data_IF_222624957667
#
_entry.id   IF_222624957667
#
_cell.length_a   1.000
_cell.length_b   1.000
_cell.length_c   1.000
_cell.angle_alpha   90.00
_cell.angle_beta   90.00
_cell.angle_gamma   90.00
#
_symmetry.space_group_name_H-M   'P 1'
#
loop_
_entity.id
_entity.type
_entity.pdbx_description
1 polymer ?
#
# COMPACT_ATOMS: atom_id res chain seq x y z
N UNK A 1 -37.96 61.85 37.01
CA UNK A 1 -38.38 61.19 35.96
C UNK A 1 -37.22 61.28 34.59
N UNK A 2 -36.34 60.90 34.85
CA UNK A 2 -36.35 59.28 33.73
C UNK A 2 -36.62 57.94 33.99
N UNK A 3 -36.90 56.88 33.40
CA UNK A 3 -36.66 55.53 33.77
C UNK A 3 -35.64 54.81 33.55
N UNK A 4 -35.62 54.03 33.68
CA UNK A 4 -34.07 52.85 33.78
C UNK A 4 -35.15 52.13 32.73
N UNK A 5 -34.28 51.73 31.57
CA UNK A 5 -35.45 50.91 30.53
C UNK A 5 -34.56 49.63 30.77
N UNK A 6 -35.31 48.47 31.64
CA UNK A 6 -35.08 47.46 31.52
C UNK A 6 -34.95 46.65 30.26
N UNK A 7 -33.70 46.01 29.81
CA UNK A 7 -33.65 45.29 28.86
C UNK A 7 -34.17 44.11 29.35
N UNK A 8 -35.07 43.87 28.31
CA UNK A 8 -35.61 42.19 28.81
C UNK A 8 -34.72 40.95 27.94
N UNK A 9 -33.75 40.68 28.93
CA UNK A 9 -32.98 39.44 28.54
C UNK A 9 -34.30 38.33 27.95
N UNK A 10 -33.96 37.79 26.43
CA UNK A 10 -34.47 37.14 26.39
C UNK A 10 -34.15 35.40 26.71
N UNK A 11 -34.71 35.12 27.26
CA UNK A 11 -34.39 33.50 27.99
C UNK A 11 -34.09 32.77 26.90
N UNK A 12 -33.20 32.71 26.55
CA UNK A 12 -32.79 31.41 25.89
C UNK A 12 -31.91 30.08 26.25
N UNK A 13 -32.82 29.27 27.83
CA UNK A 13 -32.04 29.24 28.66
C UNK A 13 -32.26 27.66 27.33
N UNK A 14 -33.11 27.06 26.94
CA UNK A 14 -33.71 25.44 26.35
C UNK A 14 -32.39 25.49 24.85
N UNK A 15 -32.32 26.73 24.01
CA UNK A 15 -30.82 26.41 23.12
C UNK A 15 -29.39 26.64 24.15
N UNK A 16 -29.21 27.03 25.17
CA UNK A 16 -28.03 26.95 26.23
C UNK A 16 -27.95 25.71 26.55
N UNK A 17 -29.31 25.28 27.03
CA UNK A 17 -29.47 23.43 27.23
C UNK A 17 -28.92 22.08 25.99
N UNK A 18 -29.37 22.59 24.65
CA UNK A 18 -28.95 22.11 23.63
C UNK A 18 -27.56 22.28 23.11
N UNK A 19 -26.93 23.53 23.21
CA UNK A 19 -25.44 23.77 23.14
C UNK A 19 -25.00 23.12 23.94
N UNK A 20 -25.23 22.72 25.16
CA UNK A 20 -24.30 21.58 25.74
C UNK A 20 -23.90 20.49 24.88
N UNK A 21 -22.57 20.22 24.95
CA UNK A 21 -21.92 19.22 24.10
C UNK A 21 -22.22 18.21 25.18
N UNK A 22 -22.31 16.89 24.40
CA UNK A 22 -22.50 15.57 24.88
C UNK A 22 -21.57 14.89 25.49
N UNK A 23 -21.21 14.83 26.68
CA UNK A 23 -19.87 14.06 27.43
C UNK A 23 -19.37 12.92 27.01
N UNK A 24 -20.18 12.44 26.33
CA UNK A 24 -19.18 10.89 25.59
C UNK A 24 -18.23 11.66 24.51
N UNK A 25 -19.11 13.04 23.66
CA UNK A 25 -18.58 13.46 22.57
C UNK A 25 -16.91 14.25 22.82
N UNK A 26 -17.24 14.69 23.92
CA UNK A 26 -15.70 15.65 23.98
C UNK A 26 -14.66 14.70 24.75
N UNK A 27 -14.65 13.26 25.64
CA UNK A 27 -13.98 12.70 25.58
C UNK A 27 -13.14 11.91 24.51
N UNK A 28 -13.85 11.47 23.45
CA UNK A 28 -13.90 11.06 22.38
C UNK A 28 -13.02 11.72 21.48
N UNK A 29 -13.22 13.14 21.26
CA UNK A 29 -12.93 14.07 20.98
C UNK A 29 -11.13 14.36 21.42
N UNK A 30 -11.51 14.06 22.75
CA UNK A 30 -10.13 14.10 23.65
C UNK A 30 -8.80 13.45 23.29
N UNK A 31 -9.21 11.99 23.34
CA UNK A 31 -8.77 11.29 22.82
C UNK A 31 -7.95 10.77 21.26
N UNK A 32 -8.94 11.07 20.60
CA UNK A 32 -8.44 11.05 18.91
C UNK A 32 -7.97 12.34 18.62
N UNK A 33 -8.24 13.61 18.94
CA UNK A 33 -7.77 14.78 18.36
C UNK A 33 -7.00 15.83 19.36
N UNK A 34 -6.77 15.48 20.46
CA UNK A 34 -6.17 16.21 21.73
C UNK A 34 -4.92 16.77 21.01
N UNK A 35 -4.01 16.43 20.08
CA UNK A 35 -2.81 16.17 19.50
C UNK A 35 -2.94 17.68 18.45
N UNK A 36 -3.96 17.69 18.13
CA UNK A 36 -4.71 19.25 17.02
C UNK A 36 -4.91 20.80 17.91
N UNK A 37 -5.04 20.37 18.98
CA UNK A 37 -5.54 21.66 19.38
C UNK A 37 -4.98 22.30 20.12
N UNK A 38 -4.19 23.88 19.97
CA UNK A 38 -3.61 24.84 20.82
C UNK A 38 -4.02 24.50 22.61
N UNK A 39 -2.94 24.99 23.29
CA UNK A 39 -3.41 24.69 24.67
C UNK A 39 -3.97 25.68 25.43
N UNK A 40 -4.94 27.03 25.10
CA UNK A 40 -6.04 27.34 25.40
C UNK A 40 -7.19 26.48 24.83
N UNK A 41 -7.34 26.26 23.52
CA UNK A 41 -8.21 25.03 23.96
C UNK A 41 -8.57 24.01 24.34
N UNK A 42 -7.27 22.86 24.70
CA UNK A 42 -7.15 21.71 25.87
C UNK A 42 -7.46 22.35 27.16
N UNK A 43 -7.51 23.62 27.66
CA UNK A 43 -7.48 24.01 28.51
C UNK A 43 -8.96 24.32 28.90
N UNK A 44 -9.93 25.15 27.59
CA UNK A 44 -11.01 25.12 27.96
C UNK A 44 -11.93 23.96 27.83
N UNK A 45 -11.52 22.81 27.02
CA UNK A 45 -11.52 21.70 27.14
C UNK A 45 -11.42 20.97 28.58
N UNK A 46 -10.95 21.30 29.32
CA UNK A 46 -10.75 20.69 30.52
C UNK A 46 -11.55 21.14 31.66
N UNK A 47 -11.80 22.69 31.76
CA UNK A 47 -12.75 22.88 32.15
C UNK A 47 -13.74 22.88 32.26
N UNK A 48 -14.43 22.78 30.72
CA UNK A 48 -15.78 22.12 30.13
C UNK A 48 -16.08 20.28 30.79
N UNK A 49 -15.29 19.40 31.05
CA UNK A 49 -15.22 18.35 31.39
C UNK A 49 -15.12 18.58 32.73
N UNK A 50 -14.52 19.45 33.48
CA UNK A 50 -14.46 19.31 35.16
C UNK A 50 -15.83 19.94 35.31
N UNK A 51 -16.94 20.82 34.73
CA UNK A 51 -18.11 21.55 35.01
C UNK A 51 -18.95 20.17 34.70
N UNK A 52 -18.75 19.33 33.53
CA UNK A 52 -19.74 18.43 33.51
C UNK A 52 -19.74 17.30 33.78
N UNK A 53 -18.52 17.26 34.28
CA UNK A 53 -18.54 15.87 35.15
C UNK A 53 -18.52 16.16 37.50
N UNK A 54 -18.29 17.35 37.86
CA UNK A 54 -18.29 17.77 38.98
C UNK A 54 -16.55 17.39 39.74
N UNK A 55 -16.14 17.32 38.93
CA UNK A 55 -15.00 16.60 39.18
C UNK A 55 -14.07 17.52 39.94
N UNK A 56 -12.59 17.50 40.80
CA UNK A 56 -11.81 17.96 41.35
C UNK A 56 -10.72 18.28 40.58
N UNK A 57 -10.05 20.06 40.47
CA UNK A 57 -9.26 20.21 39.54
C UNK A 57 -7.64 18.89 39.14
N UNK A 58 -7.52 18.48 40.70
CA UNK A 58 -6.28 17.64 40.69
C UNK A 58 -7.07 15.99 39.90
N UNK A 59 -8.53 15.79 40.00
CA UNK A 59 -8.76 14.36 39.51
C UNK A 59 -9.18 14.68 37.88
N UNK A 60 -9.18 16.06 37.58
CA UNK A 60 -9.28 16.28 35.81
C UNK A 60 -7.99 16.26 35.24
N UNK A 61 -7.08 16.58 36.11
CA UNK A 61 -5.44 16.36 35.61
C UNK A 61 -5.23 15.05 35.70
N UNK A 62 -5.01 14.45 36.78
CA UNK A 62 -4.90 12.93 36.76
C UNK A 62 -5.74 12.08 35.68
N UNK A 63 -6.32 12.12 35.59
CA UNK A 63 -7.58 11.60 34.22
C UNK A 63 -6.56 11.90 32.83
N UNK A 64 -6.49 13.02 32.42
CA UNK A 64 -5.92 13.74 31.47
C UNK A 64 -4.68 12.72 31.10
N UNK A 65 -3.72 12.89 32.17
CA UNK A 65 -2.72 12.17 32.13
C UNK A 65 -2.37 10.69 31.41
N UNK A 66 -3.63 10.08 32.45
CA UNK A 66 -3.29 8.61 32.43
C UNK A 66 -4.04 8.34 30.73
N UNK A 67 -4.69 8.93 30.09
CA UNK A 67 -5.27 8.83 28.85
C UNK A 67 -4.11 9.38 28.00
N UNK A 68 -3.15 10.16 28.44
CA UNK A 68 -2.14 10.86 27.75
C UNK A 68 -1.55 9.62 27.48
N UNK A 69 -0.90 8.91 28.69
CA UNK A 69 0.27 8.17 28.32
C UNK A 69 -0.71 6.37 27.98
N UNK A 70 -1.43 6.39 28.09
CA UNK A 70 -2.63 5.41 27.21
C UNK A 70 -2.32 5.50 25.88
N UNK A 71 -2.62 6.49 25.09
CA UNK A 71 -2.39 7.17 23.89
C UNK A 71 -1.45 7.03 23.17
N UNK A 72 -0.33 7.17 24.01
CA UNK A 72 1.26 7.25 23.92
C UNK A 72 1.49 5.94 23.59
N UNK A 73 1.10 5.13 24.62
CA UNK A 73 1.60 3.60 24.38
C UNK A 73 1.10 3.06 23.40
N UNK A 74 0.07 2.96 23.03
CA UNK A 74 -1.13 2.67 22.34
C UNK A 74 0.03 3.08 20.60
N UNK A 75 -0.10 4.54 20.28
CA UNK A 75 0.83 4.63 19.41
C UNK A 75 1.95 4.58 18.95
N UNK A 76 3.02 3.70 19.85
CA UNK A 76 4.37 3.82 20.28
C UNK A 76 3.93 1.76 19.94
N UNK A 77 3.20 1.30 20.02
CA UNK A 77 2.95 -0.01 19.70
C UNK A 77 2.41 -0.35 18.14
N UNK A 78 1.66 0.61 17.59
CA UNK A 78 1.66 0.44 16.44
C UNK A 78 2.46 0.90 15.10
N UNK A 79 3.25 1.84 15.91
CA UNK A 79 4.58 2.26 15.37
C UNK A 79 5.83 1.31 15.11
N UNK A 80 5.86 0.55 16.31
CA UNK A 80 6.51 -0.90 16.02
C UNK A 80 5.97 -1.57 15.31
N UNK A 81 4.80 -2.45 15.43
CA UNK A 81 3.93 -3.07 14.73
C UNK A 81 4.47 -2.80 13.16
N UNK A 82 4.10 -1.33 12.51
CA UNK A 82 4.28 -0.70 11.09
C UNK A 82 5.85 -1.15 10.21
N UNK A 83 6.65 -1.06 11.21
CA UNK A 83 7.92 -1.21 11.55
C UNK A 83 8.83 -2.26 11.16
N UNK A 84 8.13 -3.09 12.05
CA UNK A 84 7.94 -5.06 12.26
C UNK A 84 7.66 -5.34 10.80
N UNK A 85 6.69 -5.41 10.73
CA UNK A 85 5.72 -5.31 9.21
C UNK A 85 7.10 -5.04 7.87
N UNK A 86 7.43 -3.88 7.52
CA UNK A 86 7.98 -3.26 6.77
C UNK A 86 9.40 -4.50 6.60
N UNK A 87 9.81 -4.66 7.90
CA UNK A 87 11.50 -5.22 7.57
C UNK A 87 10.76 -6.76 6.71
N UNK A 88 9.83 -7.35 7.85
CA UNK A 88 8.91 -8.89 7.14
C UNK A 88 9.05 -8.69 5.80
N UNK A 89 8.32 -7.81 5.07
CA UNK A 89 7.90 -7.56 3.69
C UNK A 89 9.36 -7.13 2.90
N UNK A 90 10.18 -6.66 3.21
CA UNK A 90 11.56 -6.11 3.17
C UNK A 90 12.79 -7.72 2.88
N UNK A 91 12.33 -8.54 3.83
CA UNK A 91 13.09 -10.16 3.90
C UNK A 91 12.54 -10.82 2.70
N UNK A 92 10.89 -10.70 2.87
CA UNK A 92 10.42 -11.60 2.07
C UNK A 92 10.52 -11.20 0.24
N UNK A 93 10.21 -9.70 0.02
CA UNK A 93 11.06 -9.48 -1.12
C UNK A 93 12.23 -10.13 -1.79
N UNK A 94 13.26 -9.46 -0.57
CA UNK A 94 14.91 -10.24 -0.71
C UNK A 94 15.17 -11.70 -1.23
N UNK A 95 14.09 -12.39 -0.59
CA UNK A 95 14.10 -13.82 -0.76
C UNK A 95 13.48 -14.04 -2.32
N UNK A 96 12.55 -13.44 -2.70
CA UNK A 96 11.70 -13.39 -3.83
C UNK A 96 12.74 -13.19 -5.24
N UNK A 97 12.95 -12.04 -5.09
CA UNK A 97 14.01 -11.24 -5.82
C UNK A 97 15.34 -12.67 -5.99
N UNK A 98 15.39 -12.92 -4.68
CA UNK A 98 16.86 -14.06 -5.27
C UNK A 98 16.76 -15.34 -5.79
N UNK A 99 15.18 -15.52 -5.70
CA UNK A 99 14.71 -16.93 -6.34
C UNK A 99 14.28 -16.30 -7.67
N UNK A 100 14.08 -15.22 -8.04
CA UNK A 100 13.85 -15.06 -9.35
C UNK A 100 14.96 -14.91 -10.11
N UNK A 101 16.33 -14.26 -9.58
CA UNK A 101 17.60 -14.16 -10.28
C UNK A 101 17.91 -15.84 -10.36
N UNK A 102 17.82 -16.80 -9.72
CA UNK A 102 18.22 -17.88 -9.75
C UNK A 102 17.08 -18.68 -11.07
N UNK A 103 16.14 -18.15 -10.60
CA UNK A 103 15.03 -19.20 -11.96
C UNK A 103 15.60 -18.64 -13.23
N UNK A 104 15.56 -17.22 -13.41
CA UNK A 104 16.26 -16.49 -14.80
C UNK A 104 17.90 -17.09 -15.32
N UNK A 105 18.68 -17.13 -14.29
CA UNK A 105 19.83 -17.56 -14.28
C UNK A 105 19.81 -18.90 -14.95
N UNK A 106 19.02 -19.98 -14.33
CA UNK A 106 18.51 -21.73 -15.19
C UNK A 106 17.84 -21.41 -16.36
N UNK A 107 17.21 -20.52 -16.77
CA UNK A 107 16.63 -20.18 -18.19
C UNK A 107 17.18 -19.84 -18.55
N UNK A 108 18.27 -18.75 -18.88
CA UNK A 108 19.27 -17.73 -19.52
C UNK A 108 19.94 -19.12 -20.09
N UNK A 109 20.99 -19.63 -18.97
CA UNK A 109 22.26 -20.84 -19.41
C UNK A 109 21.57 -21.96 -20.35
N UNK A 110 20.13 -22.37 -20.05
CA UNK A 110 19.29 -23.48 -21.13
C UNK A 110 19.37 -23.05 -21.97
N UNK A 111 18.63 -21.53 -22.79
CA UNK A 111 18.46 -20.26 -23.88
C UNK A 111 20.14 -20.57 -24.50
N UNK A 112 20.83 -19.96 -23.82
CA UNK A 112 22.17 -20.14 -24.19
C UNK A 112 22.92 -21.44 -24.72
N UNK A 113 22.59 -22.42 -24.27
CA UNK A 113 23.22 -23.84 -24.71
C UNK A 113 21.58 -24.43 -25.72
N UNK A 114 20.50 -23.57 -25.59
CA UNK A 114 20.02 -24.46 -26.96
C UNK A 114 20.21 -23.07 -28.05
N UNK A 115 20.73 -22.14 -28.22
CA UNK A 115 21.04 -21.49 -28.82
C UNK A 115 22.35 -22.02 -29.94
N UNK A 116 23.49 -22.02 -28.75
CA UNK A 116 24.33 -22.82 -29.54
C UNK A 116 24.01 -23.82 -30.12
N UNK A 117 23.13 -24.68 -30.37
CA UNK A 117 22.93 -25.76 -30.98
C UNK A 117 22.07 -26.00 -31.71
N UNK A 118 20.81 -25.14 -32.36
CA UNK A 118 20.19 -24.04 -33.35
C UNK A 118 20.20 -23.07 -33.82
N UNK A 119 19.75 -22.77 -35.15
CA UNK A 119 20.02 -21.35 -35.64
C UNK A 119 18.57 -20.87 -35.29
N UNK A 120 18.84 -19.74 -34.90
CA UNK A 120 17.96 -18.59 -34.37
C UNK A 120 16.32 -19.10 -35.12
N UNK A 121 15.19 -18.76 -34.69
CA UNK A 121 13.84 -18.86 -35.42
C UNK A 121 14.21 -17.35 -36.13
N UNK A 122 13.80 -17.35 -37.28
CA UNK A 122 13.13 -16.01 -37.38
C UNK A 122 12.27 -15.35 -36.83
N UNK A 123 12.07 -14.16 -35.87
CA UNK A 123 11.60 -13.52 -35.26
C UNK A 123 10.48 -12.33 -36.20
N UNK A 124 9.60 -13.47 -36.13
CA UNK A 124 8.47 -12.93 -36.75
C UNK A 124 7.69 -11.55 -35.75
N UNK A 125 7.64 -11.18 -34.91
CA UNK A 125 6.61 -10.33 -34.37
C UNK A 125 7.65 -8.78 -33.96
N UNK A 126 7.00 -7.90 -35.05
CA UNK A 126 8.13 -6.38 -34.51
C UNK A 126 8.23 -6.63 -32.76
N UNK A 127 7.35 -6.89 -32.21
CA UNK A 127 7.53 -6.43 -30.69
C UNK A 127 8.40 -6.75 -30.24
N UNK A 128 8.90 -8.39 -30.59
CA UNK A 128 10.24 -9.37 -30.48
C UNK A 128 11.59 -8.36 -30.86
N UNK A 129 11.32 -8.05 -31.91
CA UNK A 129 12.68 -7.97 -33.11
C UNK A 129 13.03 -6.46 -32.07
N UNK A 130 11.77 -5.16 -31.69
CA UNK A 130 11.90 -3.95 -30.51
C UNK A 130 12.39 -4.46 -29.51
N UNK A 131 12.13 -5.44 -28.72
CA UNK A 131 13.09 -6.06 -27.72
C UNK A 131 14.15 -6.80 -27.25
N UNK A 132 14.58 -7.20 -28.97
CA UNK A 132 16.31 -7.69 -29.10
C UNK A 132 16.51 -6.67 -29.18
N UNK A 133 16.24 -5.56 -29.86
CA UNK A 133 16.94 -4.25 -30.53
C UNK A 133 17.14 -3.56 -28.96
N UNK A 134 16.89 -3.38 -27.85
CA UNK A 134 16.82 -2.62 -26.98
C UNK A 134 17.77 -3.88 -25.98
N UNK A 135 17.87 -5.15 -26.23
CA UNK A 135 18.67 -5.69 -25.48
C UNK A 135 19.67 -6.01 -26.06
N UNK A 136 19.55 -5.92 -27.07
CA UNK A 136 21.23 -5.88 -28.12
C UNK A 136 21.96 -4.19 -27.52
N UNK A 137 20.98 -3.00 -27.56
CA UNK A 137 21.97 -2.14 -27.19
C UNK A 137 22.54 -1.91 -26.04
N UNK A 138 21.94 -2.09 -24.89
CA UNK A 138 22.32 -3.02 -23.82
C UNK A 138 23.68 -3.54 -23.15
N UNK A 139 23.48 -4.72 -24.16
CA UNK A 139 24.23 -5.49 -23.96
C UNK A 139 25.88 -4.82 -24.75
N UNK A 140 25.51 -4.07 -25.87
CA UNK A 140 26.91 -3.35 -26.65
C UNK A 140 26.94 -2.41 -25.28
N UNK A 141 26.25 -1.53 -24.57
CA UNK A 141 26.73 -0.69 -23.90
C UNK A 141 27.46 -1.08 -22.99
N UNK A 142 27.36 -2.18 -21.92
CA UNK A 142 28.07 -3.06 -21.14
C UNK A 142 29.36 -3.42 -21.59
N UNK A 143 29.56 -4.22 -22.80
CA UNK A 143 30.61 -4.42 -23.68
C UNK A 143 31.90 -2.96 -24.28
N UNK A 144 31.00 -1.63 -24.00
CA UNK A 144 31.30 -0.73 -25.07
C UNK A 144 31.96 -1.13 -26.32
N UNK A 145 31.01 -1.48 -27.15
CA UNK A 145 31.27 -1.97 -29.22
C UNK A 145 30.00 -1.38 -29.09
N UNK A 146 30.39 -0.65 -30.85
CA UNK A 146 29.13 -0.23 -31.56
C UNK A 146 28.21 -1.17 -31.36
N UNK A 147 26.69 -1.26 -31.53
CA UNK A 147 25.70 -1.54 -31.74
C UNK A 147 25.65 -1.86 -33.44
N UNK A 148 25.97 -3.60 -33.57
CA UNK A 148 26.16 -3.90 -35.05
C UNK A 148 24.90 -3.82 -35.29
N UNK A 149 24.90 -3.66 -36.40
CA UNK A 149 23.71 -3.45 -37.92
C UNK A 149 23.44 -5.33 -37.84
N UNK A 150 22.40 -5.56 -37.72
CA UNK A 150 21.77 -7.03 -38.76
C UNK A 150 21.80 -7.58 -39.67
N UNK A 151 22.36 -6.56 -40.40
CA UNK A 151 23.11 -6.57 -41.96
C UNK A 151 24.78 -6.90 -41.82
N UNK A 152 25.15 -6.74 -40.61
CA UNK A 152 26.86 -6.46 -40.89
C UNK A 152 27.22 -8.40 -40.69
N UNK A 153 28.04 -8.66 -41.91
CA UNK A 153 28.61 -10.11 -42.07
C UNK A 153 29.81 -10.22 -40.94
N UNK A 154 30.02 -9.20 -39.69
CA UNK A 154 30.88 -9.67 -38.63
C UNK A 154 30.41 -10.89 -37.89
N UNK A 155 31.15 -11.74 -37.79
CA UNK A 155 31.17 -13.35 -36.80
C UNK A 155 30.61 -12.54 -34.95
N UNK A 156 31.06 -11.23 -34.49
CA UNK A 156 30.60 -10.67 -33.25
C UNK A 156 29.79 -10.41 -33.97
N UNK A 157 29.38 -9.81 -34.71
CA UNK A 157 28.23 -8.91 -34.66
C UNK A 157 26.89 -9.99 -34.79
N UNK A 158 27.07 -11.00 -35.89
CA UNK A 158 25.97 -12.08 -35.93
C UNK A 158 25.60 -12.80 -34.03
N UNK A 159 26.96 -12.67 -33.86
CA UNK A 159 26.79 -13.49 -32.57
C UNK A 159 26.03 -12.60 -31.14
N UNK A 160 26.39 -11.35 -31.47
CA UNK A 160 25.41 -10.15 -30.33
C UNK A 160 23.76 -9.97 -30.86
N UNK A 161 23.87 -10.03 -32.05
CA UNK A 161 22.10 -10.29 -32.36
C UNK A 161 21.24 -11.47 -32.08
N UNK A 162 22.10 -13.02 -32.39
CA UNK A 162 21.46 -14.03 -32.23
C UNK A 162 21.66 -13.57 -30.51
N UNK A 163 22.45 -13.91 -29.56
CA UNK A 163 22.21 -13.64 -28.11
C UNK A 163 20.96 -12.69 -28.02
N UNK A 164 20.80 -11.53 -28.51
CA UNK A 164 19.65 -10.46 -27.85
C UNK A 164 18.49 -11.51 -28.41
N UNK A 165 18.46 -11.77 -29.50
CA UNK A 165 16.98 -12.40 -30.05
C UNK A 165 16.83 -14.22 -29.12
N UNK A 166 17.40 -14.54 -28.70
CA UNK A 166 17.09 -15.79 -27.86
C UNK A 166 17.16 -15.17 -26.68
N UNK A 167 17.32 -14.40 -25.86
CA UNK A 167 16.76 -13.69 -24.93
C UNK A 167 15.32 -12.98 -25.16
N UNK A 168 15.41 -12.09 -25.98
CA UNK A 168 13.64 -12.10 -25.97
C UNK A 168 12.79 -12.90 -26.16
N UNK A 169 13.12 -13.77 -27.21
CA UNK A 169 12.30 -14.89 -26.84
C UNK A 169 12.49 -15.78 -25.50
N UNK A 170 13.39 -15.90 -24.78
CA UNK A 170 12.71 -16.54 -23.49
C UNK A 170 12.46 -15.25 -22.08
N UNK A 171 12.88 -14.25 -22.42
CA UNK A 171 11.33 -12.93 -21.69
C UNK A 171 10.22 -13.79 -22.35
N UNK A 172 9.42 -13.45 -23.12
CA UNK A 172 8.48 -13.60 -23.63
C UNK A 172 8.02 -14.88 -23.12
N UNK A 173 8.63 -16.09 -23.28
CA UNK A 173 7.96 -17.26 -22.79
C UNK A 173 7.98 -17.08 -20.93
N UNK A 174 8.18 -16.44 -20.43
CA UNK A 174 8.72 -16.19 -18.84
C UNK A 174 7.32 -15.25 -18.65
N UNK A 175 7.11 -14.03 -19.68
CA UNK A 175 5.98 -12.88 -19.19
C UNK A 175 4.83 -13.61 -19.60
N UNK A 176 4.69 -14.87 -20.55
CA UNK A 176 3.75 -15.78 -20.61
C UNK A 176 3.34 -16.40 -19.78
N UNK A 177 4.21 -17.50 -19.03
CA UNK A 177 4.07 -18.10 -18.23
C UNK A 177 3.30 -17.50 -17.07
N UNK A 178 3.88 -16.06 -17.04
CA UNK A 178 3.17 -15.39 -15.34
C UNK A 178 1.93 -15.19 -15.69
N UNK A 179 1.32 -14.05 -17.09
CA UNK A 179 0.69 -13.97 -17.35
C UNK A 179 -0.57 -15.30 -17.27
N UNK A 180 -0.44 -16.42 -17.55
CA UNK A 180 -1.18 -17.69 -17.49
C UNK A 180 -1.58 -17.58 -16.17
N UNK A 181 -0.48 -18.11 -15.46
CA UNK A 181 -0.13 -18.10 -13.62
C UNK A 181 -1.35 -17.13 -13.18
N UNK A 182 -1.12 -15.51 -13.61
CA UNK A 182 -2.11 -14.96 -13.01
C UNK A 182 -3.73 -15.07 -13.29
N UNK A 183 -3.77 -15.32 -14.45
CA UNK A 183 -5.15 -15.28 -14.98
C UNK A 183 -5.98 -16.29 -14.12
N UNK A 184 -4.87 -17.66 -13.88
CA UNK A 184 -5.36 -18.76 -12.84
C UNK A 184 -5.66 -18.33 -11.93
N UNK A 185 -4.70 -17.78 -10.87
CA UNK A 185 -4.98 -16.84 -9.87
C UNK A 185 -6.42 -16.25 -9.63
N UNK A 186 -6.77 -15.10 -10.26
CA UNK A 186 -7.54 -14.53 -10.85
C UNK A 186 -9.07 -15.03 -11.02
N UNK A 187 -8.79 -16.16 -11.65
CA UNK A 187 -9.97 -16.79 -12.00
C UNK A 187 -10.45 -17.66 -10.27
N UNK A 188 -9.16 -17.99 -9.77
CA UNK A 188 -9.70 -18.89 -8.11
C UNK A 188 -10.06 -17.77 -7.24
N UNK A 189 -9.66 -16.72 -7.11
CA UNK A 189 -10.10 -15.42 -6.50
C UNK A 189 -11.53 -15.30 -6.77
N UNK A 190 -12.25 -15.11 -7.84
CA UNK A 190 -13.75 -14.67 -8.55
C UNK A 190 -14.03 -15.85 -7.85
N UNK A 191 -13.94 -17.26 -8.14
CA UNK A 191 -14.87 -18.14 -7.82
C UNK A 191 -14.80 -18.55 -6.29
N UNK A 192 -13.77 -17.57 -4.87
CA UNK A 192 -14.22 -17.30 -3.84
C UNK A 192 -15.24 -16.40 -3.69
N UNK A 193 -14.87 -15.21 -3.89
CA UNK A 193 -15.80 -14.21 -3.60
C UNK A 193 -16.97 -14.62 -4.02
N UNK A 194 -17.59 -15.23 -5.35
CA UNK A 194 -18.64 -15.72 -5.26
C UNK A 194 -19.66 -16.66 -4.64
N UNK A 195 -18.35 -17.65 -3.87
CA UNK A 195 -18.34 -18.02 -2.31
C UNK A 195 -19.04 -17.79 -1.47
N UNK A 196 -18.08 -16.71 -1.17
CA UNK A 196 -18.44 -16.02 -0.10
C UNK A 196 -19.74 -15.09 0.16
N UNK A 197 -20.08 -14.75 -1.29
CA UNK A 197 -21.23 -13.66 -1.29
C UNK A 197 -22.64 -14.52 -1.19
N UNK A 198 -22.26 -15.80 -1.76
CA UNK A 198 -23.75 -16.96 -1.50
C UNK A 198 -24.14 -17.52 -0.36
N UNK A 199 -22.52 -17.44 0.73
CA UNK A 199 -22.86 -18.11 1.89
C UNK A 199 -23.14 -16.81 2.91
N UNK A 200 -23.18 -15.51 2.49
CA UNK A 200 -23.35 -14.04 3.22
C UNK A 200 -24.95 -14.39 3.02
N UNK A 201 -25.23 -14.24 1.69
CA UNK A 201 -26.82 -14.53 1.27
C UNK A 201 -27.34 -15.26 2.13
N UNK A 202 -27.23 -16.44 2.00
CA UNK A 202 -27.75 -17.45 2.68
C UNK A 202 -27.81 -17.28 4.30
N UNK A 203 -26.84 -16.90 4.97
CA UNK A 203 -27.05 -16.49 6.30
C UNK A 203 -27.97 -15.56 6.71
N UNK A 204 -27.85 -14.44 6.01
CA UNK A 204 -28.72 -13.31 6.26
C UNK A 204 -30.60 -13.94 5.99
N UNK A 205 -30.44 -14.87 4.88
CA UNK A 205 -31.70 -15.34 4.68
C UNK A 205 -32.36 -16.32 5.99
N UNK A 206 -31.49 -16.99 6.93
CA UNK A 206 -31.40 -18.24 8.08
C UNK A 206 -31.95 -16.72 9.10
N UNK A 207 -31.49 -15.56 9.48
CA UNK A 207 -31.90 -14.74 10.26
C UNK A 207 -33.39 -14.13 10.03
N UNK A 208 -33.22 -14.11 9.03
CA UNK A 208 -35.15 -13.57 8.76
C UNK A 208 -36.36 -14.50 8.93
N UNK A 209 -35.47 -15.94 9.30
CA UNK A 209 -36.67 -17.02 9.84
C UNK A 209 -36.84 -16.76 11.46
#
# INVERSE_FOLDING_TARGET
MPGEVDDKKVCNARLDELAKPNKRLILDLWQNYSYLFTDDRKETIRLLVQEMYAMTPEETQRYFDEISAVVKKLKAREKMRKRSLKRYLAKLNRIERKRALNKFQKIFIQALTYASKNPVPPLVSPRLRNMSDLILDQLCDIRGVCTPERTDNDRQAQFFCNIADWISIAIEYVYYEIHVQKNMEFDIIEANLKGEQESQCMMEAAKKQ
#
